data_IF_195384333574
#
_entry.id   IF_195384333574
#
_cell.length_a   1.000
_cell.length_b   1.000
_cell.length_c   1.000
_cell.angle_alpha   90.00
_cell.angle_beta   90.00
_cell.angle_gamma   90.00
#
_symmetry.space_group_name_H-M   'P 1'
#
loop_
_entity.id
_entity.type
_entity.pdbx_description
1 polymer ?
#
# COMPACT_ATOMS: atom_id res chain seq x y z
N UNK A 1 -5.95 19.10 -7.95
CA UNK A 1 -5.78 18.51 -9.48
C UNK A 1 -7.63 19.30 -10.83
N UNK A 2 -8.51 19.52 -10.06
CA UNK A 2 -9.63 19.26 -10.94
C UNK A 2 -9.25 20.57 -11.56
N UNK A 3 -8.79 21.74 -11.10
CA UNK A 3 -8.93 23.05 -11.61
C UNK A 3 -7.74 22.71 -12.86
N UNK A 4 -6.66 21.83 -12.88
CA UNK A 4 -5.31 21.45 -13.92
C UNK A 4 -6.25 20.71 -15.14
N UNK A 5 -6.92 19.45 -14.69
CA UNK A 5 -7.84 18.76 -15.63
C UNK A 5 -8.68 19.69 -16.18
N UNK A 6 -9.46 20.87 -15.77
CA UNK A 6 -10.09 21.95 -16.44
C UNK A 6 -9.49 22.63 -17.42
N UNK A 7 -7.83 23.08 -16.94
CA UNK A 7 -7.65 23.59 -17.77
C UNK A 7 -6.74 22.96 -18.98
N UNK A 8 -6.30 21.99 -19.04
CA UNK A 8 -5.81 20.67 -19.80
C UNK A 8 -6.96 20.51 -20.82
N UNK A 9 -8.23 20.14 -20.53
CA UNK A 9 -9.49 20.29 -21.10
C UNK A 9 -10.27 21.20 -22.22
N UNK A 10 -9.73 22.50 -21.64
CA UNK A 10 -10.16 24.01 -21.97
C UNK A 10 -9.06 23.92 -23.02
N UNK A 11 -7.89 23.58 -23.45
CA UNK A 11 -6.58 24.03 -23.81
C UNK A 11 -6.10 25.45 -23.66
N UNK A 12 -5.80 25.46 -22.25
CA UNK A 12 -5.14 26.63 -21.20
C UNK A 12 -4.11 26.33 -21.12
N UNK A 13 -2.61 26.40 -22.05
CA UNK A 13 -1.47 25.43 -21.53
C UNK A 13 -1.06 26.41 -19.88
N UNK A 14 -0.90 27.79 -20.16
CA UNK A 14 -0.61 28.53 -19.40
C UNK A 14 -1.20 27.97 -17.83
N UNK A 15 -2.46 27.95 -17.44
CA UNK A 15 -3.15 27.41 -16.28
C UNK A 15 -2.58 26.03 -16.02
N UNK A 16 -2.87 25.24 -17.00
CA UNK A 16 -2.05 23.91 -16.59
C UNK A 16 -0.63 23.92 -15.95
N UNK A 17 0.35 24.84 -16.43
CA UNK A 17 1.36 24.87 -16.61
C UNK A 17 1.92 25.08 -14.96
N UNK A 18 1.02 26.41 -14.56
CA UNK A 18 1.05 26.73 -13.03
C UNK A 18 0.19 25.98 -12.22
N UNK A 19 -0.70 25.33 -12.13
CA UNK A 19 -1.32 24.42 -11.68
C UNK A 19 -0.30 22.84 -11.51
N UNK A 20 0.29 22.87 -12.66
CA UNK A 20 0.90 21.84 -12.27
C UNK A 20 2.18 21.86 -11.20
N UNK A 21 3.03 23.34 -11.16
CA UNK A 21 3.89 24.00 -10.07
C UNK A 21 3.60 24.04 -8.99
N UNK A 22 2.41 24.68 -8.95
CA UNK A 22 1.42 24.43 -7.30
C UNK A 22 1.87 22.77 -7.16
N UNK A 23 1.27 22.49 -7.69
CA UNK A 23 0.86 20.49 -6.72
C UNK A 23 1.93 20.01 -6.88
N UNK A 24 2.89 20.34 -7.61
CA UNK A 24 4.79 19.62 -7.21
C UNK A 24 5.54 20.37 -6.36
N UNK A 25 4.86 21.68 -6.24
CA UNK A 25 5.45 22.27 -4.84
C UNK A 25 4.95 22.34 -3.45
N UNK A 26 3.41 21.70 -3.53
CA UNK A 26 2.34 21.40 -2.00
C UNK A 26 1.97 19.81 -2.45
N UNK A 27 3.54 18.87 -2.80
CA UNK A 27 2.93 17.57 -1.98
C UNK A 27 3.18 17.20 -0.60
N UNK A 28 2.86 15.93 -0.28
CA UNK A 28 2.86 15.57 1.02
C UNK A 28 2.10 14.78 1.11
N UNK A 29 2.42 14.06 2.45
CA UNK A 29 1.93 12.92 2.83
C UNK A 29 0.33 12.26 2.41
N UNK A 30 -0.46 12.96 3.00
CA UNK A 30 -1.62 13.36 2.53
C UNK A 30 -1.99 13.46 1.34
N UNK A 31 -1.48 13.82 0.42
CA UNK A 31 -1.94 14.12 -0.87
C UNK A 31 -1.35 13.46 -2.20
N UNK A 32 0.04 12.50 -1.83
CA UNK A 32 1.01 11.70 -2.75
C UNK A 32 0.50 10.73 -3.55
N UNK A 33 -0.69 10.22 -2.19
CA UNK A 33 -1.42 8.97 -3.03
C UNK A 33 -2.49 9.49 -4.63
N UNK A 34 -3.39 10.67 -3.84
CA UNK A 34 -4.53 11.37 -4.80
C UNK A 34 -3.43 12.02 -5.88
N UNK A 35 -2.67 11.94 -5.78
CA UNK A 35 -1.23 12.41 -7.24
C UNK A 35 -0.83 11.18 -7.94
N UNK A 36 -0.47 10.37 -7.42
CA UNK A 36 0.17 8.90 -7.97
C UNK A 36 -1.82 8.91 -8.87
N UNK A 37 -2.65 8.62 -8.56
CA UNK A 37 -3.64 8.31 -8.58
C UNK A 37 -3.95 9.02 -9.83
N UNK A 38 -3.73 10.46 -9.82
CA UNK A 38 -3.94 11.62 -10.79
C UNK A 38 -2.95 10.88 -11.66
N UNK A 39 -1.46 10.69 -12.30
CA UNK A 39 -0.93 10.57 -12.61
C UNK A 39 -1.15 9.80 -13.30
N UNK A 40 -1.58 8.20 -13.14
CA UNK A 40 -1.80 6.67 -13.25
C UNK A 40 -2.61 6.71 -14.42
N UNK A 41 -4.04 8.20 -14.29
CA UNK A 41 -4.86 8.51 -15.36
C UNK A 41 -4.26 9.78 -16.41
N UNK A 42 -2.70 10.30 -16.04
CA UNK A 42 -2.08 11.53 -17.29
C UNK A 42 -1.05 11.18 -17.54
N UNK A 43 -0.47 11.21 -18.59
CA UNK A 43 1.07 10.67 -19.14
C UNK A 43 2.18 11.43 -18.97
N UNK A 44 2.22 11.58 -17.14
CA UNK A 44 3.19 12.96 -17.25
C UNK A 44 4.63 11.85 -16.44
N UNK A 45 5.84 12.56 -17.06
CA UNK A 45 6.72 11.60 -16.09
C UNK A 45 7.63 12.15 -15.19
N UNK A 46 7.17 13.63 -15.31
CA UNK A 46 8.01 14.57 -14.03
C UNK A 46 7.70 14.52 -12.60
N UNK A 47 5.76 13.70 -12.47
CA UNK A 47 5.52 13.62 -11.58
C UNK A 47 6.27 12.60 -10.30
N UNK A 48 6.65 11.77 -10.91
CA UNK A 48 7.49 10.45 -10.56
C UNK A 48 8.63 10.54 -9.59
N UNK A 49 9.18 11.95 -9.64
CA UNK A 49 10.82 12.36 -9.10
C UNK A 49 10.32 12.78 -7.71
N UNK A 50 9.15 13.83 -7.53
CA UNK A 50 8.93 14.24 -6.58
C UNK A 50 7.99 13.17 -5.36
N UNK A 51 6.66 12.00 -6.33
CA UNK A 51 6.53 11.50 -5.32
C UNK A 51 7.46 10.39 -5.18
N UNK A 52 8.46 9.64 -5.81
CA UNK A 52 9.99 9.41 -5.10
C UNK A 52 10.36 9.70 -4.31
N UNK A 53 10.62 11.27 -3.72
CA UNK A 53 10.80 12.24 -3.08
C UNK A 53 10.55 11.98 -1.54
N UNK A 54 9.12 12.07 -1.90
CA UNK A 54 8.39 11.72 -0.62
C UNK A 54 8.12 10.72 0.15
N UNK A 55 7.75 9.60 -0.78
CA UNK A 55 7.68 8.53 -0.59
C UNK A 55 9.01 8.00 0.48
N UNK A 56 10.35 8.71 0.22
CA UNK A 56 11.39 8.52 0.47
C UNK A 56 12.03 9.17 1.88
N UNK A 57 11.19 10.05 2.26
CA UNK A 57 10.88 11.47 3.49
C UNK A 57 9.92 11.13 4.38
N UNK A 58 8.82 10.68 3.75
CA UNK A 58 7.61 10.89 4.55
C UNK A 58 7.13 9.13 4.45
N UNK A 59 7.79 8.43 4.02
CA UNK A 59 6.98 6.93 4.23
C UNK A 59 6.01 6.38 5.25
N UNK A 60 6.47 6.37 5.84
CA UNK A 60 5.51 6.37 7.33
C UNK A 60 4.13 6.63 7.45
N UNK A 61 4.04 8.37 7.45
CA UNK A 61 3.31 9.16 7.23
C UNK A 61 2.21 8.86 5.89
N UNK A 62 2.76 8.48 4.88
CA UNK A 62 2.18 8.35 3.87
C UNK A 62 1.29 6.80 3.72
N UNK A 63 2.13 6.04 4.66
CA UNK A 63 1.41 4.69 4.76
C UNK A 63 0.52 4.17 5.43
N UNK A 64 0.13 5.26 6.59
CA UNK A 64 -0.94 5.07 7.68
C UNK A 64 -1.79 6.92 7.74
N UNK A 65 -1.60 7.15 6.56
CA UNK A 65 -2.75 8.07 5.67
C UNK A 65 -3.66 7.59 5.68
N UNK A 66 -4.68 8.60 5.79
CA UNK A 66 -6.17 8.24 5.31
C UNK A 66 -6.43 8.59 3.61
N UNK A 67 -5.21 9.20 3.07
CA UNK A 67 -5.34 8.92 1.55
C UNK A 67 -4.49 7.33 1.08
N UNK A 68 -4.44 6.81 2.04
CA UNK A 68 -3.82 5.27 1.10
C UNK A 68 -4.38 4.26 1.57
N UNK A 69 -5.26 4.74 2.84
CA UNK A 69 -6.12 3.64 3.20
C UNK A 69 -7.55 4.39 2.01
N UNK A 70 -7.96 5.00 1.09
CA UNK A 70 -8.79 5.60 0.29
C UNK A 70 -8.22 4.83 -1.07
N UNK A 71 -6.75 4.75 -1.39
CA UNK A 71 -6.48 4.34 -2.64
C UNK A 71 -6.50 3.53 -3.36
N UNK A 72 -6.46 3.29 -4.80
CA UNK A 72 -6.43 2.59 -5.95
C UNK A 72 -5.64 1.53 -5.52
N UNK A 73 -5.59 -0.24 -6.26
CA UNK A 73 -5.24 -1.29 -6.49
C UNK A 73 -3.47 -0.74 -7.07
N UNK A 74 -3.65 0.11 -8.14
CA UNK A 74 -2.72 0.37 -8.51
C UNK A 74 -1.80 1.20 -7.70
N UNK A 75 -2.47 2.53 -7.05
CA UNK A 75 -1.69 3.21 -6.07
C UNK A 75 -0.71 2.51 -4.56
N UNK A 76 -1.64 1.91 -4.37
CA UNK A 76 -1.02 0.77 -3.34
C UNK A 76 0.34 0.16 -3.89
N UNK A 77 -0.41 -0.98 -5.06
CA UNK A 77 1.26 -1.06 -6.53
C UNK A 77 2.38 -0.45 -5.90
N UNK A 78 2.12 0.55 -6.48
CA UNK A 78 2.83 1.83 -6.57
C UNK A 78 3.97 1.99 -5.86
N UNK A 79 3.17 2.59 -4.27
CA UNK A 79 3.45 2.85 -2.98
C UNK A 79 4.39 2.11 -2.61
N UNK A 80 3.91 0.40 -2.71
CA UNK A 80 4.72 -0.47 -1.68
C UNK A 80 5.97 -1.11 -2.95
N UNK A 81 5.95 -0.50 -3.71
CA UNK A 81 7.06 -0.97 -4.91
C UNK A 81 8.34 0.31 -4.53
N UNK A 82 7.87 1.74 -4.08
CA UNK A 82 8.95 2.70 -3.99
C UNK A 82 9.39 3.14 -2.93
N UNK A 83 8.38 2.61 -1.80
CA UNK A 83 8.23 3.20 -0.49
C UNK A 83 9.90 2.35 0.30
N UNK A 84 10.74 2.98 0.96
CA UNK A 84 11.94 3.40 1.52
C UNK A 84 12.20 3.39 2.99
N UNK A 85 12.85 3.16 3.86
CA UNK A 85 13.23 3.81 5.20
C UNK A 85 12.29 3.29 5.80
N UNK A 86 10.80 2.47 5.50
CA UNK A 86 10.27 2.51 6.32
C UNK A 86 10.12 1.48 7.06
N UNK A 87 9.83 0.81 8.41
CA UNK A 87 9.45 -0.54 9.32
C UNK A 87 8.66 -1.30 7.93
N UNK A 88 8.58 -2.51 8.11
CA UNK A 88 8.02 -3.49 7.34
C UNK A 88 6.74 -3.95 8.29
N UNK A 89 6.94 -3.76 9.57
CA UNK A 89 5.35 -3.78 10.24
C UNK A 89 4.50 -2.80 10.12
N UNK A 90 4.68 -1.08 9.71
CA UNK A 90 4.33 -0.04 9.75
C UNK A 90 3.40 -0.45 8.22
N UNK A 91 4.29 -1.06 7.15
CA UNK A 91 3.76 -1.41 5.67
C UNK A 91 2.50 -2.58 5.38
N UNK A 92 2.68 -3.80 6.60
CA UNK A 92 1.70 -5.04 6.56
C UNK A 92 0.71 -4.32 7.35
N UNK A 93 0.75 -3.32 8.53
CA UNK A 93 -0.35 -2.82 9.27
C UNK A 93 -1.30 -1.60 8.34
N UNK A 94 -0.32 -0.98 7.47
CA UNK A 94 -1.14 -0.37 6.77
C UNK A 94 -1.65 -0.85 5.31
N UNK A 95 -1.33 -1.91 4.59
CA UNK A 95 -1.83 -2.92 3.82
C UNK A 95 -3.06 -3.70 4.32
N UNK A 96 -3.18 -4.38 5.48
CA UNK A 96 -3.97 -4.73 6.17
C UNK A 96 -5.42 -3.42 6.47
N UNK A 97 -5.38 -2.40 6.88
CA UNK A 97 -6.11 -1.69 7.43
C UNK A 97 -6.86 -0.86 5.97
N UNK A 98 -6.07 -0.87 4.51
CA UNK A 98 -6.30 -1.02 3.70
C UNK A 98 -7.62 -2.00 2.84
N UNK A 99 -6.68 -3.09 2.72
CA UNK A 99 -7.41 -4.24 2.58
C UNK A 99 -9.44 -4.31 3.17
N UNK A 100 -9.25 -3.80 4.38
CA UNK A 100 -10.17 -3.49 5.20
C UNK A 100 -11.15 -3.01 4.47
N UNK A 101 -10.62 -1.69 4.31
CA UNK A 101 -11.32 -0.53 4.51
C UNK A 101 -12.20 -0.47 3.33
N UNK A 102 -11.44 -1.53 1.97
CA UNK A 102 -11.87 -1.38 0.42
C UNK A 102 -12.85 -2.92 0.90
N UNK A 103 -12.90 -3.65 1.47
CA UNK A 103 -14.02 -4.98 1.54
C UNK A 103 -15.08 -4.31 2.60
N UNK A 104 -15.05 -3.58 3.67
CA UNK A 104 -15.96 -2.50 3.70
C UNK A 104 -16.66 -1.68 2.96
N UNK A 105 -16.24 -1.18 1.97
CA UNK A 105 -16.94 0.12 1.06
C UNK A 105 -17.18 -1.64 -0.16
N UNK A 106 -16.59 -1.87 -0.47
CA UNK A 106 -17.56 -3.48 -1.48
C UNK A 106 -18.66 -3.22 -0.45
N UNK A 107 -18.82 -3.85 0.93
CA UNK A 107 -20.17 -4.15 1.46
C UNK A 107 -21.14 -3.32 1.37
N UNK A 108 -20.89 -2.24 1.36
CA UNK A 108 -21.80 -1.14 1.32
C UNK A 108 -22.09 -0.83 0.19
N UNK A 109 -21.30 -1.27 -0.72
CA UNK A 109 -22.22 -1.37 -2.48
C UNK A 109 -22.91 -2.64 -2.68
N UNK A 110 -22.74 -3.52 -2.34
CA UNK A 110 -23.55 -4.81 -2.07
C UNK A 110 -23.90 -5.47 -1.40
N UNK A 111 -25.04 -5.24 -0.96
CA UNK A 111 -25.60 -5.72 0.19
C UNK A 111 -26.17 -7.17 -0.27
N UNK A 112 -25.74 -8.52 0.40
CA UNK A 112 -26.07 -9.48 0.46
C UNK A 112 -26.24 -9.85 1.64
N UNK A 113 -27.20 -9.81 2.92
CA UNK A 113 -27.11 -10.36 4.13
C UNK A 113 -25.90 -11.90 4.05
N UNK A 114 -24.87 -11.53 4.55
CA UNK A 114 -24.18 -12.59 5.55
C UNK A 114 -23.22 -12.26 6.21
N UNK A 115 -23.90 -12.24 7.89
CA UNK A 115 -23.18 -11.43 8.97
C UNK A 115 -21.82 -12.18 9.80
N UNK A 116 -20.76 -12.24 8.53
CA UNK A 116 -19.62 -12.98 8.06
C UNK A 116 -18.59 -11.76 7.74
N UNK A 117 -17.51 -10.53 8.44
CA UNK A 117 -16.80 -10.08 7.98
C UNK A 117 -15.78 -11.21 7.38
N UNK A 118 -16.03 -11.42 5.78
CA UNK A 118 -15.00 -12.75 5.18
C UNK A 118 -13.76 -12.20 5.14
N UNK A 119 -13.02 -12.42 6.66
CA UNK A 119 -11.20 -12.67 6.85
C UNK A 119 -10.80 -13.19 5.12
N UNK A 120 -11.20 -13.96 4.47
CA UNK A 120 -11.33 -14.56 3.11
C UNK A 120 -11.26 -13.25 1.99
N UNK A 121 -11.89 -12.47 2.09
CA UNK A 121 -12.00 -11.43 1.53
C UNK A 121 -10.84 -10.68 1.74
N UNK A 122 -10.69 -9.87 2.82
CA UNK A 122 -9.41 -9.49 3.28
C UNK A 122 -7.93 -9.98 2.63
N UNK A 123 -7.68 -11.21 2.69
CA UNK A 123 -6.83 -12.45 1.82
C UNK A 123 -6.93 -11.87 0.86
N UNK A 124 -8.05 -11.76 0.64
CA UNK A 124 -8.17 -11.96 -1.18
C UNK A 124 -7.51 -10.45 -1.83
N UNK A 125 -7.93 -9.46 -0.99
CA UNK A 125 -7.37 -8.34 -1.21
C UNK A 125 -6.11 -8.43 -0.83
N UNK A 126 -5.26 -8.62 0.20
CA UNK A 126 -3.77 -8.37 0.07
C UNK A 126 -3.15 -9.71 -0.94
N UNK A 127 -3.49 -11.04 -1.10
CA UNK A 127 -3.08 -11.68 -2.05
C UNK A 127 -2.19 -11.10 -3.07
N UNK A 128 -2.49 -9.98 -3.94
CA UNK A 128 -2.17 -9.86 -5.21
C UNK A 128 -0.35 -8.81 -4.53
N UNK A 129 -0.40 -8.20 -3.64
CA UNK A 129 0.53 -8.03 -2.92
C UNK A 129 1.59 -8.27 -1.38
N UNK A 130 1.11 -10.14 -1.39
CA UNK A 130 1.76 -10.39 -1.03
C UNK A 130 3.02 -10.82 -1.32
N UNK A 131 3.54 -10.81 -2.50
CA UNK A 131 5.01 -11.17 -2.62
C UNK A 131 5.90 -10.23 -2.46
N UNK A 132 5.22 -8.73 -2.27
CA UNK A 132 5.81 -7.63 -2.17
C UNK A 132 5.74 -7.40 -0.58
N UNK A 133 5.00 -7.65 0.11
CA UNK A 133 5.69 -7.93 1.59
C UNK A 133 7.00 -8.72 1.66
N UNK A 134 7.75 -8.02 3.15
CA UNK A 134 9.34 -8.73 3.51
C UNK A 134 8.70 -9.39 4.38
N UNK A 135 8.02 -10.68 4.83
CA UNK A 135 8.21 -10.57 6.20
C UNK A 135 8.76 -11.00 6.79
N UNK A 136 10.08 -11.91 6.54
CA UNK A 136 10.87 -12.11 7.24
C UNK A 136 12.08 -11.11 7.71
N UNK A 137 12.00 -9.50 7.75
CA UNK A 137 12.23 -8.54 7.73
C UNK A 137 11.58 -7.95 9.08
N UNK A 138 10.34 -8.81 9.40
CA UNK A 138 9.64 -8.67 10.55
C UNK A 138 10.61 -9.28 12.03
N UNK A 139 10.86 -8.63 13.45
CA UNK A 139 10.62 -8.90 14.17
C UNK A 139 9.16 -10.54 14.45
N UNK A 140 10.04 -11.37 15.41
CA UNK A 140 8.69 -12.23 16.18
C UNK A 140 7.88 -11.70 16.79
N UNK A 141 7.64 -10.93 17.59
CA UNK A 141 6.43 -10.09 18.31
C UNK A 141 5.97 -9.40 17.46
N UNK A 142 6.30 -8.38 16.30
CA UNK A 142 5.69 -7.70 15.56
C UNK A 142 4.30 -8.55 14.57
N UNK A 143 5.42 -9.90 14.33
CA UNK A 143 4.64 -11.36 13.85
C UNK A 143 3.63 -11.65 14.41
N UNK A 144 3.49 -12.05 15.50
CA UNK A 144 2.79 -12.56 16.92
C UNK A 144 1.64 -11.39 16.58
N UNK A 145 1.81 -10.12 16.64
CA UNK A 145 1.17 -8.85 17.28
C UNK A 145 0.18 -8.80 16.19
N UNK A 146 0.97 -8.62 15.06
CA UNK A 146 -0.09 -8.42 13.48
C UNK A 146 -0.64 -9.49 12.60
N UNK A 147 0.72 -9.97 11.32
CA UNK A 147 -0.11 -10.51 10.72
C UNK A 147 -0.90 -12.30 11.39
N UNK A 148 0.23 -13.32 12.37
CA UNK A 148 -0.85 -14.18 12.86
C UNK A 148 -1.75 -13.95 13.77
N UNK A 149 -2.12 -12.29 14.29
CA UNK A 149 -3.20 -12.05 14.96
C UNK A 149 -4.34 -12.37 14.13
N UNK A 150 -4.65 -12.09 12.87
CA UNK A 150 -4.98 -11.71 11.86
C UNK A 150 -6.03 -12.94 11.46
N UNK A 151 -5.40 -14.08 11.16
CA UNK A 151 -6.24 -15.16 11.15
C UNK A 151 -5.55 -15.29 9.30
N UNK A 152 -5.13 -14.34 8.99
CA UNK A 152 -5.00 -14.44 7.33
C UNK A 152 -4.53 -15.86 6.42
N UNK A 153 -3.63 -16.21 7.70
CA UNK A 153 -2.77 -17.30 7.26
C UNK A 153 -3.25 -18.89 7.58
N UNK A 154 -2.58 -19.89 6.97
CA UNK A 154 -2.77 -21.20 7.79
C UNK A 154 -1.76 -21.61 9.02
N UNK A 155 -2.39 -21.92 9.71
CA UNK A 155 -1.26 -22.74 11.29
C UNK A 155 0.03 -22.91 10.50
N UNK A 156 0.01 -23.42 9.48
CA UNK A 156 1.13 -24.13 8.56
C UNK A 156 2.22 -23.16 8.08
N UNK A 157 1.13 -22.14 7.40
CA UNK A 157 2.18 -20.61 7.10
C UNK A 157 2.24 -20.03 8.02
N UNK A 158 1.67 -19.60 8.91
CA UNK A 158 2.09 -18.98 9.93
C UNK A 158 3.39 -19.49 11.00
N UNK A 159 3.46 -20.58 10.98
CA UNK A 159 4.52 -21.65 12.00
C UNK A 159 5.75 -21.54 10.89
N UNK A 160 5.75 -21.73 9.66
CA UNK A 160 6.84 -21.63 8.78
C UNK A 160 7.29 -20.35 8.45
N UNK A 161 6.67 -18.85 8.43
CA UNK A 161 7.14 -18.02 8.34
C UNK A 161 8.09 -17.88 9.83
N UNK A 162 7.18 -17.67 10.97
CA UNK A 162 7.82 -17.58 12.58
C UNK A 162 9.04 -18.18 12.61
N UNK A 163 8.97 -19.78 12.06
CA UNK A 163 10.18 -20.42 12.47
C UNK A 163 11.36 -19.90 11.62
N UNK A 164 10.80 -19.25 9.99
CA UNK A 164 12.21 -18.70 8.97
C UNK A 164 12.68 -17.10 9.98
N UNK A 165 11.70 -16.56 10.33
CA UNK A 165 11.77 -14.80 11.05
C UNK A 165 12.87 -15.72 12.28
N UNK A 166 13.07 -16.56 13.25
CA UNK A 166 13.61 -17.38 14.26
C UNK A 166 14.50 -17.95 13.53
N UNK A 167 14.77 -18.43 13.44
CA UNK A 167 15.80 -19.92 12.25
C UNK A 167 15.77 -19.70 10.95
N UNK A 168 16.41 -19.02 10.01
CA UNK A 168 16.50 -19.06 8.38
C UNK A 168 16.76 -20.61 7.86
N UNK A 169 15.87 -20.91 7.15
CA UNK A 169 15.89 -22.46 6.29
C UNK A 169 15.33 -23.30 7.11
N UNK A 170 14.88 -23.62 7.99
CA UNK A 170 14.37 -24.77 8.92
C UNK A 170 13.64 -24.71 8.59
N UNK A 171 12.26 -24.31 7.95
CA UNK A 171 11.22 -24.67 7.22
C UNK A 171 10.73 -24.40 5.80
N UNK A 172 10.34 -25.20 4.66
CA UNK A 172 10.32 -24.74 3.87
C UNK A 172 9.12 -23.38 3.68
N UNK A 173 9.42 -22.43 2.83
CA UNK A 173 8.10 -21.38 2.84
C UNK A 173 7.48 -21.49 1.88
N UNK A 174 6.40 -20.97 2.11
CA UNK A 174 5.16 -21.09 0.91
C UNK A 174 5.48 -19.95 -0.22
N UNK A 175 4.91 -20.72 -1.36
CA UNK A 175 5.43 -20.50 -2.54
C UNK A 175 5.06 -19.08 -2.86
N UNK A 176 4.34 -17.85 -1.99
CA UNK A 176 3.84 -16.96 -2.36
C UNK A 176 4.80 -16.08 -1.50
N UNK A 177 5.46 -16.34 -0.41
CA UNK A 177 6.88 -15.61 0.25
C UNK A 177 7.73 -15.04 0.08
N UNK A 178 8.11 -13.86 -0.06
CA UNK A 178 9.22 -13.15 -0.32
C UNK A 178 10.48 -13.91 0.33
N UNK A 179 11.87 -13.94 0.05
CA UNK A 179 13.00 -14.89 0.71
C UNK A 179 13.92 -13.40 1.03
N UNK A 180 13.11 -12.42 1.25
CA UNK A 180 13.93 -10.96 1.50
C UNK A 180 13.84 -10.56 3.40
N UNK A 181 15.25 -10.36 3.43
CA UNK A 181 15.49 -10.25 5.41
C UNK A 181 15.24 -8.88 5.63
N UNK A 182 15.51 -8.09 4.40
CA UNK A 182 16.55 -6.48 4.56
C UNK A 182 15.22 -5.67 4.97
N UNK A 183 14.92 -4.68 5.66
CA UNK A 183 13.93 -3.58 5.70
C UNK A 183 14.39 -3.06 4.12
N UNK A 184 13.22 -2.09 4.00
CA UNK A 184 13.20 -1.35 2.92
C UNK A 184 13.69 -0.07 2.61
#
# INVERSE_FOLDING_TARGET
>A
MYTRTAAEKYMVPELQRFCSEYILSHVNARNVCQLIEYVAHSDGGQVDDVVVSVLQQEGVAVVSSEGFMDASEITVEYVLRNVRNVPESCVVHGLHEWARSKVIKSLTMDRRDDDTTPIEDVKAAMAPFMPLLRFLALTPEEFIVGPSSWKIFEEREDFAILCNIVCHGSVPLPEWASSVRCQR
#
